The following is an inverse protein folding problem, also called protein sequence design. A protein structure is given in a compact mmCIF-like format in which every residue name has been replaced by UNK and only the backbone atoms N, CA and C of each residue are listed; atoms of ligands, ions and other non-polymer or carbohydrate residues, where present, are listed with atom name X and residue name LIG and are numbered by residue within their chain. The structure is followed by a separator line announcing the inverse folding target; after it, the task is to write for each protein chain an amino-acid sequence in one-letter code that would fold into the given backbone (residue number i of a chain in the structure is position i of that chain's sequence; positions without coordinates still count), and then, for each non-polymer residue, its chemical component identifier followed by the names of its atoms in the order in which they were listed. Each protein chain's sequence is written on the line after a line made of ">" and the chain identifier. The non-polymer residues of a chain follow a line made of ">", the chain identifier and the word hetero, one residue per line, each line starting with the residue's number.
data_IF_542736235841
#
_entry.id   IF_542736235841
#
_cell.length_a   1.000
_cell.length_b   1.000
_cell.length_c   1.000
_cell.angle_alpha   90.00
_cell.angle_beta   90.00
_cell.angle_gamma   90.00
#
_symmetry.space_group_name_H-M   'P 1'
#
loop_
_entity.id
_entity.type
_entity.pdbx_description
1 polymer ?
#
# COMPACT_ATOMS: atom_id res chain seq x y z
N UNK A 1 2.71 0.31 17.28
CA UNK A 1 4.03 -0.28 17.13
C UNK A 1 4.19 -1.37 18.03
N UNK A 2 3.71 -1.45 19.63
CA UNK A 2 4.14 -2.10 20.42
C UNK A 2 3.69 -3.78 19.95
N UNK A 3 2.68 -4.18 19.49
CA UNK A 3 1.99 -5.44 18.89
C UNK A 3 3.18 -6.19 17.61
N UNK A 4 3.28 -4.99 16.82
CA UNK A 4 4.32 -5.42 15.68
C UNK A 4 5.65 -5.32 15.82
N UNK A 5 6.29 -4.62 17.30
CA UNK A 5 7.64 -4.62 17.74
C UNK A 5 8.19 -3.68 17.16
N UNK A 6 7.83 -2.73 16.46
CA UNK A 6 8.48 -1.32 15.52
C UNK A 6 8.33 -1.05 14.07
N UNK A 7 8.58 -0.06 13.56
CA UNK A 7 8.43 0.21 11.99
C UNK A 7 8.90 -0.96 10.92
N UNK A 8 10.37 -1.69 11.57
CA UNK A 8 11.01 -2.55 11.01
C UNK A 8 9.92 -3.96 10.39
N UNK A 9 9.58 -3.84 11.95
CA UNK A 9 9.40 -5.33 11.96
C UNK A 9 7.54 -5.59 11.12
N UNK A 10 6.87 -4.08 11.80
CA UNK A 10 5.95 -3.72 10.59
C UNK A 10 6.22 -4.17 9.08
N UNK A 11 7.42 -3.89 8.68
CA UNK A 11 7.18 -3.63 6.95
C UNK A 11 6.99 -5.14 6.41
N UNK A 12 8.17 -5.72 7.64
CA UNK A 12 8.35 -7.52 7.41
C UNK A 12 7.02 -8.29 7.15
N UNK A 13 6.39 -8.06 8.47
CA UNK A 13 5.15 -8.45 8.85
C UNK A 13 3.69 -8.03 7.60
N UNK A 14 3.90 -6.67 7.22
CA UNK A 14 2.67 -6.23 6.39
C UNK A 14 2.90 -6.96 4.81
N UNK A 15 4.37 -7.31 4.98
CA UNK A 15 4.58 -7.86 3.29
C UNK A 15 4.48 -9.38 2.86
N UNK A 16 3.90 -9.97 4.40
CA UNK A 16 3.49 -11.23 4.53
C UNK A 16 1.68 -11.26 5.09
N UNK A 17 1.31 -10.28 5.51
CA UNK A 17 0.05 -10.57 5.42
C UNK A 17 -1.08 -10.87 4.48
N UNK A 18 -0.78 -12.02 3.95
CA UNK A 18 -1.95 -12.61 3.06
C UNK A 18 -3.14 -13.21 3.72
N UNK A 19 -4.36 -12.50 3.70
CA UNK A 19 -5.21 -13.44 4.41
C UNK A 19 -5.30 -15.20 4.26
N UNK A 20 -5.57 -16.25 5.05
CA UNK A 20 -6.22 -17.26 4.68
C UNK A 20 -7.84 -17.72 4.29
N UNK A 21 -8.17 -16.75 4.80
CA UNK A 21 -9.96 -16.35 3.86
C UNK A 21 -9.92 -15.41 3.53
N UNK A 22 -10.27 -15.91 1.98
CA UNK A 22 -10.53 -15.05 0.77
C UNK A 22 -12.18 -15.15 0.21
N UNK A 23 -12.94 -14.11 0.02
CA UNK A 23 -14.49 -13.92 -0.87
C UNK A 23 -14.20 -14.66 -2.19
N UNK A 24 -15.22 -14.92 -2.28
CA UNK A 24 -15.62 -15.53 -4.03
C UNK A 24 -15.26 -14.50 -5.09
N UNK A 25 -14.49 -14.83 -5.92
CA UNK A 25 -14.32 -13.76 -7.09
C UNK A 25 -13.49 -12.75 -6.89
N UNK A 26 -12.44 -12.11 -5.95
CA UNK A 26 -11.50 -11.39 -5.44
C UNK A 26 -10.55 -11.28 -6.34
N UNK A 27 -10.18 -10.74 -6.93
CA UNK A 27 -8.93 -10.15 -7.57
C UNK A 27 -7.81 -10.81 -6.67
N UNK A 28 -6.24 -11.74 -6.76
CA UNK A 28 -5.24 -11.53 -5.98
C UNK A 28 -4.86 -9.86 -5.28
N UNK A 29 -4.58 -9.11 -6.80
CA UNK A 29 -4.14 -7.67 -6.56
C UNK A 29 -4.72 -7.10 -4.92
N UNK A 30 -6.26 -7.59 -4.90
CA UNK A 30 -6.79 -6.54 -3.60
C UNK A 30 -6.59 -7.10 -2.36
N UNK A 31 -6.09 -8.21 -2.16
CA UNK A 31 -5.27 -8.93 -0.76
C UNK A 31 -3.72 -8.95 -0.85
N UNK A 32 -3.18 -9.20 -1.55
CA UNK A 32 -1.56 -9.27 -1.51
C UNK A 32 -1.02 -8.12 -1.57
N UNK A 33 -0.12 -7.75 -0.27
CA UNK A 33 0.70 -6.68 -0.03
C UNK A 33 1.50 -6.50 -1.55
N UNK A 34 1.31 -5.22 -1.78
CA UNK A 34 2.19 -4.90 -3.33
C UNK A 34 3.92 -4.33 -2.63
N UNK A 35 4.81 -4.53 -3.36
CA UNK A 35 6.05 -4.90 -3.44
C UNK A 35 6.45 -3.29 -3.07
N UNK A 36 5.72 -1.90 -3.98
CA UNK A 36 5.37 -0.97 -3.45
C UNK A 36 4.47 0.31 -2.11
N UNK A 37 4.03 -0.68 -1.51
CA UNK A 37 3.35 0.37 -0.82
C UNK A 37 3.94 0.72 0.58
N UNK A 38 5.10 0.82 0.55
CA UNK A 38 5.93 1.87 1.58
C UNK A 38 6.46 2.82 0.93
N UNK A 39 5.95 3.19 -0.59
CA UNK A 39 6.21 4.38 -1.50
C UNK A 39 5.71 5.42 -1.34
N UNK A 40 5.51 6.59 -1.14
CA UNK A 40 4.38 7.51 -1.76
C UNK A 40 4.37 7.37 -3.04
N UNK A 41 5.76 7.68 -3.63
CA UNK A 41 5.53 7.78 -5.02
C UNK A 41 6.20 6.48 -5.59
N UNK A 42 5.48 6.46 -6.16
CA UNK A 42 5.10 4.86 -7.42
C UNK A 42 5.98 4.92 -8.72
N UNK A 43 6.12 3.87 -9.84
CA UNK A 43 6.48 4.23 -11.21
C UNK A 43 5.55 5.06 -11.80
N UNK A 44 6.57 5.97 -11.64
CA UNK A 44 6.03 6.96 -13.38
C UNK A 44 5.14 6.73 -14.37
N UNK A 45 5.75 5.92 -14.23
CA UNK A 45 4.94 5.03 -15.93
C UNK A 45 3.92 4.20 -15.72
N UNK A 46 4.15 3.11 -15.02
CA UNK A 46 3.48 1.94 -14.68
C UNK A 46 2.82 1.92 -13.68
N UNK A 47 2.48 2.86 -12.78
CA UNK A 47 1.80 3.28 -11.42
C UNK A 47 0.76 3.61 -11.56
N UNK A 48 -0.08 3.39 -10.92
CA UNK A 48 -1.79 3.62 -11.06
C UNK A 48 -1.82 4.96 -10.38
N UNK A 49 -1.01 5.40 -9.70
CA UNK A 49 -1.17 7.06 -9.16
C UNK A 49 -0.15 7.84 -9.62
N UNK A 50 0.17 9.18 -10.42
CA UNK A 50 0.29 9.82 -11.29
C UNK A 50 0.88 10.70 -9.59
N UNK A 51 2.56 10.59 -9.66
CA UNK A 51 3.20 11.69 -8.53
C UNK A 51 2.45 13.28 -8.75
N UNK A 52 2.06 13.74 -9.57
CA UNK A 52 1.54 15.19 -9.92
C UNK A 52 0.39 15.13 -8.95
N UNK A 53 -0.45 14.29 -9.54
CA UNK A 53 -1.80 14.37 -8.84
C UNK A 53 -1.95 13.93 -6.97
N UNK A 54 -0.39 13.50 -6.71
CA UNK A 54 -0.32 13.00 -5.48
C UNK A 54 -0.10 14.32 -4.96
N UNK A 55 0.65 15.70 -5.41
CA UNK A 55 1.46 16.46 -4.73
C UNK A 55 0.59 17.71 -4.77
N UNK A 56 -0.29 17.82 -5.93
CA UNK A 56 -0.85 19.29 -5.91
C UNK A 56 -2.55 18.86 -6.14
N UNK A 57 -2.46 17.44 -5.52
CA UNK A 57 -4.51 17.31 -5.72
C UNK A 57 -5.23 16.91 -4.48
N UNK A 58 -3.99 16.16 -3.46
CA UNK A 58 -4.44 15.76 -2.83
C UNK A 58 -4.43 17.12 -0.87
N UNK A 59 -3.69 17.80 -1.36
CA UNK A 59 -4.01 18.75 -0.29
C UNK A 59 -4.84 19.89 -0.58
N UNK A 60 -5.51 19.85 -1.64
CA UNK A 60 -6.80 19.89 -1.36
C UNK A 60 -8.27 19.70 -1.00
N UNK A 61 -7.95 17.80 -1.24
CA UNK A 61 -9.33 17.34 -0.27
C UNK A 61 -9.26 17.04 0.68
N UNK A 62 -8.09 17.77 1.90
CA UNK A 62 -8.14 17.54 3.43
C UNK A 62 -8.10 18.85 3.93
N UNK A 63 -8.34 19.76 3.43
CA UNK A 63 -8.68 21.56 3.92
C UNK A 63 -10.04 21.11 4.29
#
# INVERSE_FOLDING_TARGET
>A
FNEVGGYDNLQDLYMNATPSVVGVNISEKCYTPRADAFHIFRDPIKGDLPWPGLVFGLTIQAA
#
